data_IF_089468117536
#
_entry.id   IF_089468117536
#
_cell.length_a   1.000
_cell.length_b   1.000
_cell.length_c   1.000
_cell.angle_alpha   90.00
_cell.angle_beta   90.00
_cell.angle_gamma   90.00
#
_symmetry.space_group_name_H-M   'P 1'
#
loop_
_entity.id
_entity.type
_entity.pdbx_description
1 polymer ?
#
# COMPACT_ATOMS: atom_id res chain seq x y z
N UNK A 1 -26.33 -18.19 -47.10
CA UNK A 1 -26.32 -19.13 -46.70
C UNK A 1 -25.38 -18.45 -45.29
N UNK A 2 -25.43 -17.85 -44.79
CA UNK A 2 -26.22 -17.52 -43.77
C UNK A 2 -24.88 -17.07 -42.47
N UNK A 3 -25.50 -15.84 -41.92
CA UNK A 3 -24.63 -15.10 -41.00
C UNK A 3 -24.66 -16.25 -39.84
N UNK A 4 -23.56 -15.86 -39.24
CA UNK A 4 -22.97 -16.28 -37.72
C UNK A 4 -22.13 -15.66 -37.26
N UNK A 5 -22.81 -14.42 -36.61
CA UNK A 5 -21.88 -13.44 -36.26
C UNK A 5 -22.39 -14.14 -34.85
N UNK A 6 -20.98 -14.70 -34.03
CA UNK A 6 -20.71 -15.69 -32.89
C UNK A 6 -20.34 -14.50 -31.97
N UNK A 7 -21.86 -13.34 -31.44
CA UNK A 7 -21.38 -12.28 -30.37
C UNK A 7 -21.02 -12.84 -29.41
N UNK A 8 -19.84 -13.37 -28.96
CA UNK A 8 -19.36 -13.55 -27.80
C UNK A 8 -19.41 -13.04 -26.51
N UNK A 9 -20.56 -13.53 -25.74
CA UNK A 9 -20.78 -13.14 -24.33
C UNK A 9 -20.20 -12.33 -23.68
N UNK A 10 -19.45 -11.49 -23.73
CA UNK A 10 -18.26 -11.07 -22.42
C UNK A 10 -19.52 -11.05 -21.05
N UNK A 11 -18.80 -11.72 -20.30
CA UNK A 11 -19.01 -12.01 -18.93
C UNK A 11 -19.12 -10.42 -18.31
N UNK A 12 -19.05 -9.40 -18.47
CA UNK A 12 -18.96 -8.25 -17.76
C UNK A 12 -19.47 -8.75 -16.67
N UNK A 13 -18.56 -8.56 -15.25
CA UNK A 13 -19.13 -8.84 -14.38
C UNK A 13 -20.55 -8.19 -13.23
N UNK A 14 -21.27 -8.43 -13.15
CA UNK A 14 -22.48 -7.67 -12.25
C UNK A 14 -22.18 -6.17 -12.12
N UNK A 15 -22.96 -5.26 -12.18
CA UNK A 15 -22.72 -3.72 -11.82
C UNK A 15 -22.87 -3.65 -10.36
N UNK A 16 -23.65 -4.72 -9.71
CA UNK A 16 -24.34 -5.23 -8.44
C UNK A 16 -23.14 -5.16 -7.75
N UNK A 17 -22.13 -5.68 -8.13
CA UNK A 17 -20.96 -6.63 -7.02
C UNK A 17 -20.05 -5.22 -7.23
N UNK A 18 -20.06 -4.39 -8.26
CA UNK A 18 -19.22 -3.26 -7.61
C UNK A 18 -19.48 -2.38 -6.76
N UNK A 19 -21.00 -1.92 -7.20
CA UNK A 19 -21.35 -1.37 -5.77
C UNK A 19 -21.05 -1.75 -4.30
N UNK A 20 -21.92 -3.01 -4.38
CA UNK A 20 -22.01 -3.91 -3.20
C UNK A 20 -20.51 -3.92 -2.55
N UNK A 21 -18.99 -3.54 -3.07
CA UNK A 21 -17.79 -4.08 -2.93
C UNK A 21 -17.39 -2.37 -2.39
N UNK A 22 -17.94 -1.38 -3.21
CA UNK A 22 -17.95 0.04 -2.86
C UNK A 22 -18.79 0.30 -1.52
N UNK A 23 -19.88 0.31 -1.44
CA UNK A 23 -20.37 -0.06 0.17
C UNK A 23 -19.11 -0.58 1.06
N UNK A 24 -19.02 -1.78 1.13
CA UNK A 24 -17.41 -2.08 2.21
C UNK A 24 -16.81 -1.53 2.34
N UNK A 25 -16.22 -0.87 1.32
CA UNK A 25 -14.93 0.16 1.48
C UNK A 25 -15.26 1.77 1.80
N UNK A 26 -16.58 1.94 1.75
CA UNK A 26 -17.25 2.99 2.42
C UNK A 26 -17.38 2.77 4.13
N UNK A 27 -17.69 1.90 4.14
CA UNK A 27 -18.08 1.67 5.81
C UNK A 27 -16.61 1.61 6.47
N UNK A 28 -15.51 0.50 5.87
CA UNK A 28 -14.28 0.56 6.37
C UNK A 28 -13.55 1.76 6.68
N UNK A 29 -13.87 2.47 5.80
CA UNK A 29 -13.26 4.05 5.62
C UNK A 29 -13.71 4.87 7.00
N UNK A 30 -15.49 4.82 7.34
CA UNK A 30 -15.79 4.99 8.49
C UNK A 30 -14.90 4.73 9.26
N UNK A 31 -14.58 3.10 9.72
CA UNK A 31 -14.23 2.56 10.71
C UNK A 31 -12.62 3.13 11.32
N UNK A 32 -12.30 3.21 9.56
CA UNK A 32 -10.41 3.86 10.08
C UNK A 32 -11.03 5.45 10.58
N UNK A 33 -11.61 5.87 10.30
CA UNK A 33 -11.57 7.53 10.64
C UNK A 33 -12.61 7.44 12.11
N UNK A 34 -13.17 6.75 12.83
CA UNK A 34 -13.65 6.48 13.64
C UNK A 34 -12.14 6.31 15.21
N UNK A 35 -11.61 5.34 14.38
CA UNK A 35 -10.33 4.74 14.95
C UNK A 35 -9.33 5.64 15.18
N UNK A 36 -9.46 6.82 14.07
CA UNK A 36 -8.26 7.67 14.85
C UNK A 36 -8.44 8.64 15.68
N UNK A 37 -9.95 8.64 16.22
CA UNK A 37 -10.08 9.44 17.43
C UNK A 37 -10.10 8.84 18.59
N UNK A 38 -9.74 7.07 18.54
CA UNK A 38 -9.82 6.55 19.95
C UNK A 38 -7.92 6.71 19.68
N UNK A 39 -7.67 6.77 21.07
CA UNK A 39 -6.05 6.24 21.41
C UNK A 39 -5.84 4.66 21.48
N UNK A 40 -5.54 3.98 21.08
CA UNK A 40 -5.33 2.79 21.24
C UNK A 40 -3.46 2.84 21.72
N UNK A 41 -2.60 4.04 21.88
CA UNK A 41 -1.23 3.68 22.18
C UNK A 41 -0.28 3.64 21.18
N UNK A 42 0.74 2.59 20.97
CA UNK A 42 1.27 1.86 20.77
C UNK A 42 0.67 0.76 19.64
N UNK A 43 -0.36 0.82 20.20
CA UNK A 43 -1.52 -0.27 19.02
C UNK A 43 -1.99 0.36 17.67
N UNK A 44 -1.91 2.00 17.99
CA UNK A 44 -2.36 2.49 16.97
C UNK A 44 -2.49 2.07 15.34
N UNK A 45 -1.06 2.13 14.84
CA UNK A 45 -0.10 1.97 13.92
C UNK A 45 -0.90 0.74 13.69
N UNK A 46 -0.80 -0.57 14.22
CA UNK A 46 -0.95 -1.74 13.93
C UNK A 46 -2.14 -2.17 13.06
N UNK A 47 -3.13 -1.55 14.36
CA UNK A 47 -4.60 -1.53 14.07
C UNK A 47 -4.89 -0.50 12.66
N UNK A 48 -4.36 0.34 12.02
CA UNK A 48 -4.29 1.50 11.30
C UNK A 48 -3.86 0.84 9.99
N UNK A 49 -2.49 -0.12 10.17
CA UNK A 49 -2.24 -1.34 8.95
C UNK A 49 -3.10 -2.11 8.33
N UNK A 50 -3.47 -2.69 9.24
CA UNK A 50 -4.33 -4.01 9.36
C UNK A 50 -5.64 -3.30 8.49
N UNK A 51 -6.01 -2.33 9.05
CA UNK A 51 -7.38 -2.28 8.19
C UNK A 51 -7.05 -1.61 6.86
N UNK A 52 -6.10 -1.25 6.68
CA UNK A 52 -5.29 -0.08 5.70
C UNK A 52 -5.35 -1.52 4.25
N UNK A 53 -4.04 -2.77 4.98
CA UNK A 53 -4.54 -3.75 3.92
C UNK A 53 -5.69 -4.58 3.80
N UNK A 54 -6.70 -4.34 4.73
CA UNK A 54 -7.70 -5.22 4.16
C UNK A 54 -8.55 -4.38 3.11
N UNK A 55 -8.41 -2.91 3.21
CA UNK A 55 -8.80 -2.16 2.30
C UNK A 55 -8.37 -2.83 1.13
N UNK A 56 -6.86 -2.26 0.50
CA UNK A 56 -6.07 -2.18 0.12
C UNK A 56 -6.60 -3.68 -0.86
N UNK A 57 -6.22 -5.08 -0.55
CA UNK A 57 -6.90 -5.92 -0.75
C UNK A 57 -7.96 -6.10 -1.35
N UNK A 58 -9.13 -5.59 -1.53
CA UNK A 58 -10.21 -5.61 -1.52
C UNK A 58 -10.40 -4.67 -2.97
N UNK A 59 -10.01 -3.73 -2.82
CA UNK A 59 -9.57 -2.76 -4.23
C UNK A 59 -8.61 -3.55 -5.46
N UNK A 60 -8.09 -4.37 -4.86
CA UNK A 60 -6.79 -5.00 -5.81
C UNK A 60 -7.38 -6.07 -6.03
N UNK A 61 -8.46 -6.82 -5.66
CA UNK A 61 -8.86 -8.21 -6.08
C UNK A 61 -10.21 -7.75 -6.95
N UNK A 62 -11.05 -6.92 -6.51
CA UNK A 62 -12.60 -6.22 -7.19
C UNK A 62 -11.98 -5.53 -8.14
N UNK A 63 -11.36 -4.23 -8.07
CA UNK A 63 -12.09 -2.93 -8.88
C UNK A 63 -10.75 -2.86 -9.65
N UNK A 64 -9.65 -3.59 -9.38
CA UNK A 64 -8.14 -3.58 -10.32
C UNK A 64 -8.54 -5.16 -10.90
N UNK A 65 -9.61 -6.37 -10.82
CA UNK A 65 -9.69 -7.68 -11.50
C UNK A 65 -9.12 -8.31 -11.38
N UNK A 66 -8.46 -8.02 -10.53
CA UNK A 66 -6.47 -8.96 -10.31
C UNK A 66 -7.43 -10.76 -9.56
N UNK A 67 -8.54 -10.79 -9.05
CA UNK A 67 -9.35 -11.66 -8.72
C UNK A 67 -9.61 -12.72 -10.36
N UNK A 68 -10.27 -12.07 -11.36
CA UNK A 68 -11.01 -12.72 -12.47
C UNK A 68 -10.08 -12.34 -13.99
N UNK A 69 -9.16 -11.66 -13.69
CA UNK A 69 -8.07 -11.48 -14.84
C UNK A 69 -6.77 -13.03 -14.74
N UNK A 70 -6.23 -12.83 -15.65
CA UNK A 70 -5.15 -13.94 -15.91
C UNK A 70 -3.59 -13.57 -14.80
N UNK A 71 -3.84 -14.96 -14.24
CA UNK A 71 -2.93 -15.21 -12.89
C UNK A 71 -1.60 -14.64 -13.10
N UNK A 72 -0.87 -14.34 -14.04
CA UNK A 72 0.32 -13.38 -14.60
C UNK A 72 0.03 -12.25 -14.14
N UNK A 73 -1.10 -11.30 -13.67
CA UNK A 73 -0.97 -10.01 -13.45
C UNK A 73 -0.86 -10.25 -11.66
N UNK A 74 -1.48 -11.23 -11.07
CA UNK A 74 -1.51 -11.35 -9.31
C UNK A 74 0.23 -11.95 -9.27
N UNK A 75 0.84 -13.06 -10.21
CA UNK A 75 2.10 -13.09 -10.15
C UNK A 75 3.34 -11.62 -10.27
N UNK A 76 2.57 -10.61 -11.27
CA UNK A 76 3.65 -9.17 -11.15
C UNK A 76 3.52 -8.45 -9.90
N UNK A 77 1.80 -8.47 -9.81
CA UNK A 77 1.48 -7.62 -8.63
C UNK A 77 2.40 -8.27 -7.48
N UNK A 78 2.19 -9.48 -7.53
CA UNK A 78 2.60 -9.99 -5.75
C UNK A 78 4.17 -9.55 -5.57
N UNK A 79 4.99 -9.96 -6.83
CA UNK A 79 6.55 -9.36 -7.33
C UNK A 79 6.78 -7.98 -6.85
N UNK A 80 5.99 -7.45 -7.37
CA UNK A 80 6.28 -5.88 -7.47
C UNK A 80 5.79 -5.55 -5.47
N UNK A 81 5.46 -6.07 -4.69
CA UNK A 81 5.08 -5.73 -3.60
C UNK A 81 5.65 -6.29 -2.89
N UNK A 82 7.12 -7.49 -3.20
CA UNK A 82 7.96 -7.82 -2.41
C UNK A 82 9.03 -7.12 -3.00
N UNK A 83 9.47 -6.49 -4.10
CA UNK A 83 10.29 -5.87 -4.57
C UNK A 83 10.30 -4.25 -3.60
N UNK A 84 8.91 -3.83 -3.34
CA UNK A 84 8.75 -2.26 -2.58
C UNK A 84 9.04 -3.12 -1.36
N UNK A 85 8.93 -3.83 -0.79
CA UNK A 85 9.41 -4.72 0.84
C UNK A 85 10.62 -4.31 1.14
N UNK A 86 11.33 -4.76 -0.17
CA UNK A 86 12.28 -5.34 -0.06
C UNK A 86 13.55 -3.84 0.03
N UNK A 87 12.65 -2.96 -0.98
CA UNK A 87 13.50 -1.52 -1.13
C UNK A 87 13.14 -0.58 -0.25
N UNK A 88 11.92 -0.87 0.70
CA UNK A 88 11.90 -0.24 1.85
C UNK A 88 12.89 -0.27 2.72
N UNK A 89 12.53 -1.67 3.34
CA UNK A 89 13.70 -2.21 4.18
C UNK A 89 15.11 -1.94 4.15
N UNK A 90 15.09 -1.93 2.77
CA UNK A 90 16.91 -1.71 2.81
C UNK A 90 17.20 -0.13 2.94
N UNK A 91 16.07 0.85 2.40
CA UNK A 91 15.86 1.93 3.20
C UNK A 91 15.91 2.37 3.74
N UNK A 92 15.45 1.89 5.03
CA UNK A 92 14.78 2.04 6.25
C UNK A 92 16.54 1.75 6.93
N UNK A 93 16.58 0.34 6.87
CA UNK A 93 18.10 -0.07 7.36
C UNK A 93 19.14 0.84 6.86
N UNK A 94 19.29 1.37 6.25
CA UNK A 94 20.28 2.40 5.27
C UNK A 94 20.14 3.81 6.54
N UNK A 95 18.59 4.33 6.21
CA UNK A 95 18.54 5.80 7.09
C UNK A 95 19.07 5.37 8.66
N UNK A 96 18.87 4.14 9.11
CA UNK A 96 18.83 3.87 10.64
C UNK A 96 20.73 3.76 10.60
N UNK A 97 21.03 3.25 9.90
CA UNK A 97 22.81 3.24 10.34
C UNK A 97 23.81 3.75 9.63
N UNK A 98 22.88 4.80 8.78
CA UNK A 98 23.90 5.55 8.25
C UNK A 98 24.92 6.45 9.10
N UNK A 99 24.88 7.10 10.03
CA UNK A 99 25.33 7.59 11.05
C UNK A 99 26.69 7.05 12.01
N UNK A 100 26.15 5.86 12.51
CA UNK A 100 27.18 4.72 13.43
C UNK A 100 28.56 4.23 13.05
N UNK A 101 29.28 4.69 11.44
CA UNK A 101 30.40 4.53 11.29
C UNK A 101 31.02 5.78 11.14
N UNK A 102 30.44 7.10 11.12
CA UNK A 102 31.60 7.98 11.01
C UNK A 102 31.06 9.34 12.12
N UNK A 103 31.06 9.35 13.37
CA UNK A 103 30.80 10.35 14.15
C UNK A 103 31.25 11.30 14.12
N UNK A 104 31.94 12.09 12.98
CA UNK A 104 32.28 13.25 12.53
C UNK A 104 31.40 13.73 11.73
N UNK A 105 30.71 12.87 11.00
CA UNK A 105 29.55 13.02 9.73
C UNK A 105 28.35 13.36 10.19
N UNK A 106 27.99 12.70 11.81
CA UNK A 106 26.42 12.93 12.48
C UNK A 106 25.49 13.63 12.54
N UNK A 107 26.42 15.34 12.53
CA UNK A 107 26.17 16.77 12.47
C UNK A 107 26.32 17.27 11.25
N UNK A 108 25.35 17.49 10.16
CA UNK A 108 25.93 18.20 9.18
C UNK A 108 26.30 19.51 9.19
N UNK A 109 26.57 20.23 10.58
CA UNK A 109 27.41 21.08 11.42
C UNK A 109 28.57 21.13 12.04
N UNK A 110 29.48 21.50 11.55
CA UNK A 110 31.20 21.11 12.89
C UNK A 110 31.01 22.61 13.02
N UNK A 111 30.67 22.29 14.89
CA UNK A 111 30.49 23.41 15.58
C UNK A 111 32.16 24.04 15.71
N UNK A 112 33.12 23.41 15.88
CA UNK A 112 34.57 23.29 15.49
C UNK A 112 34.92 24.20 14.67
N UNK A 113 33.74 24.75 13.95
CA UNK A 113 34.15 25.71 12.64
C UNK A 113 34.52 27.21 12.64
N UNK A 114 35.91 27.66 12.50
CA UNK A 114 35.60 29.37 12.46
C UNK A 114 34.57 30.27 12.68
N UNK A 115 33.62 29.66 11.89
CA UNK A 115 32.49 30.84 11.47
C UNK A 115 31.41 30.93 12.70
N UNK A 116 31.20 29.82 13.56
CA UNK A 116 30.92 29.82 14.83
C UNK A 116 31.84 30.35 16.28
N UNK A 117 33.01 30.59 15.89
CA UNK A 117 33.60 31.46 17.18
C UNK A 117 33.62 32.80 16.89
N UNK A 118 32.52 33.19 17.81
CA UNK A 118 31.77 34.84 18.10
C UNK A 118 32.15 34.91 19.97
#
# INVERSE_FOLDING_TARGET
MEQQNTATAHHVLPLSLYFTVAGVLFVLTGITVAISFVHFGEFNIIVAMLIATVKASLVALYFMHLKYDNKLFMAVFLSSLIFLGLFLTLTMTDTMHRGDIDPIKEHPIKKEAVFYNK
#
